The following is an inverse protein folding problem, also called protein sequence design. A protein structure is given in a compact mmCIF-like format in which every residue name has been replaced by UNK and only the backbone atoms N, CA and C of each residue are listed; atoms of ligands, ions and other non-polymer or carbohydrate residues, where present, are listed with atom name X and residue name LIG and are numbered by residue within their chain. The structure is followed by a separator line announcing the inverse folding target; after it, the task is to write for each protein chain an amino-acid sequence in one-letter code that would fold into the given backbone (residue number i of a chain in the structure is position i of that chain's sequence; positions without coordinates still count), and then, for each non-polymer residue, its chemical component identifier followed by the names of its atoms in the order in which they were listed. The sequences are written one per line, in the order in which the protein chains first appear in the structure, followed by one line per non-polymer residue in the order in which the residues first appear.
data_IF_015959347657
#
_entry.id   IF_015959347657
#
_cell.length_a   1.000
_cell.length_b   1.000
_cell.length_c   1.000
_cell.angle_alpha   90.00
_cell.angle_beta   90.00
_cell.angle_gamma   90.00
#
_symmetry.space_group_name_H-M   'P 1'
#
loop_
_entity.id
_entity.type
_entity.pdbx_description
1 polymer ?
#
# COMPACT_ATOMS: atom_id res chain seq x y z
N UNK A 1 1.29 -10.85 -91.29
CA UNK A 1 -0.11 -10.63 -91.31
C UNK A 1 -1.09 -11.14 -90.07
N UNK A 2 -1.80 -10.63 -89.49
CA UNK A 2 -2.69 -10.88 -88.19
C UNK A 2 -2.27 -11.78 -87.35
N UNK A 3 -2.29 -11.70 -86.33
CA UNK A 3 -3.17 -12.97 -85.38
C UNK A 3 -3.16 -12.12 -83.70
N UNK A 4 -4.62 -12.13 -83.81
CA UNK A 4 -5.42 -12.00 -82.41
C UNK A 4 -4.13 -11.41 -80.79
N UNK A 5 -4.58 -10.03 -80.51
CA UNK A 5 -4.19 -9.55 -79.23
C UNK A 5 -5.42 -9.91 -78.29
N UNK A 6 -5.22 -11.09 -77.53
CA UNK A 6 -6.27 -11.67 -76.51
C UNK A 6 -6.36 -11.06 -75.36
N UNK A 7 -7.25 -9.54 -75.52
CA UNK A 7 -7.98 -8.67 -74.69
C UNK A 7 -7.90 -9.50 -72.73
N UNK A 8 -7.11 -10.07 -72.22
CA UNK A 8 -7.04 -10.58 -70.71
C UNK A 8 -8.22 -9.53 -70.13
N UNK A 9 -9.11 -10.23 -69.10
CA UNK A 9 -10.45 -9.77 -68.93
C UNK A 9 -9.84 -9.31 -67.11
N UNK A 10 -9.72 -8.58 -66.54
CA UNK A 10 -9.25 -8.37 -64.89
C UNK A 10 -10.91 -8.21 -64.49
N UNK A 11 -10.64 -9.88 -63.51
CA UNK A 11 -11.32 -9.73 -62.82
C UNK A 11 -11.92 -8.97 -61.57
N UNK A 12 -12.99 -8.42 -61.13
CA UNK A 12 -13.31 -7.82 -60.21
C UNK A 12 -13.71 -8.85 -58.70
N UNK A 13 -12.39 -9.02 -57.87
CA UNK A 13 -13.04 -9.62 -56.68
C UNK A 13 -13.96 -8.31 -56.13
N UNK A 14 -14.90 -8.97 -55.29
CA UNK A 14 -16.34 -8.45 -54.81
C UNK A 14 -15.41 -7.40 -53.48
N UNK A 15 -15.63 -6.40 -53.31
CA UNK A 15 -15.60 -5.82 -51.72
C UNK A 15 -16.01 -6.04 -50.79
N UNK A 16 -15.53 -7.06 -49.82
CA UNK A 16 -16.44 -8.01 -48.74
C UNK A 16 -16.57 -6.12 -47.89
N UNK A 17 -17.67 -5.98 -47.74
CA UNK A 17 -18.13 -5.01 -46.50
C UNK A 17 -18.13 -5.63 -45.24
N UNK A 18 -16.85 -5.55 -44.68
CA UNK A 18 -16.38 -5.52 -43.08
C UNK A 18 -17.56 -4.73 -42.29
N UNK A 19 -18.86 -5.12 -41.96
CA UNK A 19 -19.75 -4.47 -40.94
C UNK A 19 -18.96 -4.22 -39.92
N UNK A 20 -18.96 -2.90 -39.35
CA UNK A 20 -18.52 -2.30 -38.48
C UNK A 20 -19.58 -2.18 -37.62
N UNK A 21 -19.44 -3.63 -36.71
CA UNK A 21 -20.46 -4.39 -35.48
C UNK A 21 -19.91 -2.62 -34.75
N UNK A 22 -21.17 -2.10 -34.36
CA UNK A 22 -20.74 -0.96 -33.29
C UNK A 22 -20.35 -1.96 -32.00
N UNK A 23 -19.30 -1.12 -31.69
CA UNK A 23 -18.31 -1.17 -30.02
C UNK A 23 -20.01 -0.85 -28.93
N UNK A 24 -20.29 -1.80 -28.71
CA UNK A 24 -21.36 -2.25 -27.36
C UNK A 24 -20.62 -1.47 -26.39
N UNK A 25 -21.01 -0.07 -26.08
CA UNK A 25 -20.02 0.67 -25.34
C UNK A 25 -19.90 -0.35 -23.78
N UNK A 26 -18.68 0.69 -23.37
CA UNK A 26 -18.03 0.03 -21.87
C UNK A 26 -19.39 -0.06 -21.03
N UNK A 27 -19.55 -0.65 -20.74
CA UNK A 27 -20.28 -1.05 -19.52
C UNK A 27 -19.58 -0.75 -18.18
N UNK A 28 -19.86 0.23 -18.01
CA UNK A 28 -19.68 0.79 -16.50
C UNK A 28 -20.79 0.58 -15.80
N UNK A 29 -20.30 -0.98 -14.90
CA UNK A 29 -20.41 -0.79 -13.62
C UNK A 29 -20.98 -0.63 -12.60
N UNK A 30 -22.06 0.60 -12.88
CA UNK A 30 -22.39 1.42 -11.64
C UNK A 30 -22.70 0.72 -10.89
N UNK A 31 -22.26 0.39 -9.51
CA UNK A 31 -22.35 0.08 -8.22
C UNK A 31 -23.75 -0.22 -7.87
N UNK A 32 -24.19 -1.34 -7.69
CA UNK A 32 -26.13 -1.36 -7.19
C UNK A 32 -26.04 -1.10 -5.77
N UNK A 33 -27.35 -0.30 -5.60
CA UNK A 33 -27.55 0.66 -4.54
C UNK A 33 -27.41 -0.24 -3.25
N UNK A 34 -27.71 -1.37 -3.14
CA UNK A 34 -27.05 -1.98 -1.54
C UNK A 34 -25.55 -2.15 -1.29
N UNK A 35 -24.36 -1.25 -2.13
CA UNK A 35 -23.40 -0.69 -1.78
C UNK A 35 -23.47 0.70 -1.44
N UNK A 36 -24.39 1.72 -1.35
CA UNK A 36 -24.98 2.42 -0.18
C UNK A 36 -25.19 1.92 0.71
N UNK A 37 -24.38 2.94 1.76
CA UNK A 37 -24.64 2.45 3.37
C UNK A 37 -25.99 2.99 3.53
N UNK A 38 -27.06 2.47 3.83
CA UNK A 38 -28.31 2.78 3.60
C UNK A 38 -28.27 4.22 4.84
N UNK A 39 -28.65 4.81 4.00
CA UNK A 39 -29.57 6.05 4.91
C UNK A 39 -30.53 6.23 5.61
N UNK A 40 -30.38 5.32 6.91
CA UNK A 40 -31.62 5.68 8.08
C UNK A 40 -31.45 7.37 8.41
N UNK A 41 -31.96 7.69 7.63
CA UNK A 41 -31.37 9.93 7.70
C UNK A 41 -31.85 9.78 8.85
N UNK A 42 -30.84 10.53 9.63
CA UNK A 42 -31.20 10.92 11.37
C UNK A 42 -32.61 11.26 11.19
N UNK A 43 -33.16 11.17 12.39
CA UNK A 43 -34.44 12.10 12.35
C UNK A 43 -34.51 13.69 12.27
N UNK A 44 -34.92 14.43 11.62
CA UNK A 44 -34.54 16.00 11.74
C UNK A 44 -35.01 16.44 13.14
N UNK A 45 -35.98 15.71 13.98
CA UNK A 45 -35.63 16.24 15.62
C UNK A 45 -35.39 15.23 15.81
N UNK A 46 -34.36 15.41 16.38
CA UNK A 46 -33.31 14.61 18.05
C UNK A 46 -34.29 15.35 18.99
N UNK A 47 -34.11 14.47 19.94
CA UNK A 47 -34.81 15.37 21.28
C UNK A 47 -33.53 16.37 22.32
N UNK A 48 -32.65 15.91 21.86
CA UNK A 48 -31.55 17.03 22.06
C UNK A 48 -31.67 18.79 21.08
N UNK A 49 -32.02 18.39 19.91
CA UNK A 49 -32.64 19.61 19.08
C UNK A 49 -33.79 20.53 19.36
N UNK A 50 -34.87 19.53 19.90
CA UNK A 50 -36.18 19.77 20.60
C UNK A 50 -35.75 20.70 21.73
N UNK A 51 -34.56 20.31 22.84
CA UNK A 51 -34.06 21.14 24.38
C UNK A 51 -33.38 22.15 23.79
N UNK A 52 -32.23 22.08 23.30
CA UNK A 52 -31.63 23.10 22.45
C UNK A 52 -32.43 24.57 22.21
N UNK A 53 -33.45 24.41 21.09
CA UNK A 53 -34.73 25.72 20.62
C UNK A 53 -35.68 26.01 21.89
N UNK A 54 -35.84 25.09 23.00
CA UNK A 54 -36.57 25.56 24.18
C UNK A 54 -35.55 26.57 25.14
N UNK A 55 -34.12 25.83 25.74
CA UNK A 55 -33.55 26.10 26.42
C UNK A 55 -33.17 27.85 25.40
N UNK A 56 -33.07 27.96 24.06
CA UNK A 56 -32.80 29.37 23.34
C UNK A 56 -33.94 30.48 23.69
N UNK A 57 -34.77 30.13 23.71
CA UNK A 57 -37.00 30.23 23.92
C UNK A 57 -36.85 30.72 25.41
N UNK A 58 -36.00 29.97 26.24
CA UNK A 58 -36.35 30.45 27.69
C UNK A 58 -34.68 31.78 28.24
N UNK A 59 -33.84 31.20 27.59
CA UNK A 59 -32.98 32.42 27.71
C UNK A 59 -33.52 33.83 27.03
N UNK A 60 -33.65 33.97 25.53
CA UNK A 60 -34.57 35.09 25.13
C UNK A 60 -35.11 35.59 26.19
N UNK A 61 -36.33 34.79 26.51
CA UNK A 61 -36.79 35.41 27.56
C UNK A 61 -36.65 36.14 28.80
N UNK A 62 -35.91 35.31 29.57
CA UNK A 62 -34.80 35.56 30.88
C UNK A 62 -34.22 37.01 30.33
N UNK A 63 -33.22 36.93 29.42
CA UNK A 63 -32.84 38.40 29.13
C UNK A 63 -33.77 39.64 28.88
N UNK A 64 -34.80 39.15 28.05
CA UNK A 64 -36.22 40.33 27.77
C UNK A 64 -36.46 40.54 29.15
N UNK A 65 -36.64 39.35 30.49
CA UNK A 65 -36.92 40.14 31.37
C UNK A 65 -36.00 40.94 32.36
N UNK A 66 -34.70 40.27 32.16
CA UNK A 66 -33.50 41.28 32.58
C UNK A 66 -33.33 42.58 32.44
N UNK A 67 -33.42 42.40 31.07
CA UNK A 67 -33.63 43.80 30.19
C UNK A 67 -34.30 45.19 31.14
N UNK A 68 -35.87 44.50 31.32
CA UNK A 68 -37.00 45.54 31.71
C UNK A 68 -36.64 45.92 33.17
N UNK A 69 -36.24 45.13 34.02
CA UNK A 69 -35.73 44.57 35.20
C UNK A 69 -34.70 45.80 35.51
N UNK A 70 -33.51 45.49 34.68
CA UNK A 70 -32.26 46.45 35.11
C UNK A 70 -32.15 48.10 34.41
N UNK A 71 -33.50 48.19 33.79
CA UNK A 71 -33.62 49.82 33.51
C UNK A 71 -33.80 50.97 34.41
N UNK A 72 -33.27 50.15 35.65
CA UNK A 72 -33.78 50.97 37.06
C UNK A 72 -32.63 51.51 37.36
N UNK A 73 -32.12 52.78 37.63
CA UNK A 73 -30.88 53.21 37.81
C UNK A 73 -30.78 53.67 39.19
N UNK A 74 -30.28 52.80 40.25
CA UNK A 74 -29.92 52.53 41.17
C UNK A 74 -28.48 53.62 41.53
N UNK A 75 -28.35 54.67 41.96
CA UNK A 75 -26.86 55.33 42.24
C UNK A 75 -25.85 54.42 43.57
N UNK A 76 -25.35 53.84 42.96
CA UNK A 76 -23.57 53.08 43.74
C UNK A 76 -23.06 53.80 45.29
N UNK A 77 -22.78 53.41 46.14
CA UNK A 77 -21.43 53.73 47.00
C UNK A 77 -20.20 53.05 46.93
N UNK A 78 -19.35 53.53 46.54
CA UNK A 78 -18.04 52.70 46.27
C UNK A 78 -17.38 52.08 47.92
N UNK A 79 -16.54 51.21 47.84
CA UNK A 79 -15.67 50.48 48.87
C UNK A 79 -14.87 49.56 47.95
N UNK A 80 -13.44 49.56 48.52
CA UNK A 80 -11.90 48.56 47.15
C UNK A 80 -11.21 48.16 47.65
N UNK A 81 -10.88 47.50 47.40
CA UNK A 81 -9.32 47.17 47.76
C UNK A 81 -8.71 45.66 47.80
N UNK A 82 -7.76 45.97 47.56
CA UNK A 82 -6.50 44.64 47.93
C UNK A 82 -6.74 43.13 47.27
N UNK A 83 -5.23 43.08 46.68
CA UNK A 83 -4.39 41.74 46.84
C UNK A 83 -2.93 41.63 46.90
N UNK A 84 -3.15 40.36 47.99
CA UNK A 84 -1.96 39.72 47.84
C UNK A 84 -2.24 38.37 46.94
N UNK A 85 -1.49 37.92 46.53
CA UNK A 85 0.11 37.79 45.77
C UNK A 85 0.61 36.51 46.11
N UNK A 86 1.47 35.70 45.32
CA UNK A 86 2.33 34.84 44.74
C UNK A 86 2.60 33.77 45.57
N UNK A 87 3.19 32.45 45.25
CA UNK A 87 4.67 32.14 45.61
C UNK A 87 4.99 30.85 44.45
N UNK A 88 6.02 30.48 44.06
CA UNK A 88 6.83 29.38 43.64
C UNK A 88 7.79 28.79 43.79
N UNK A 89 8.16 27.86 43.82
CA UNK A 89 9.11 27.09 44.31
C UNK A 89 9.82 25.83 43.76
N UNK A 90 11.13 25.52 43.42
CA UNK A 90 11.39 24.60 42.54
C UNK A 90 12.97 24.07 43.18
N UNK A 91 12.66 22.74 42.99
CA UNK A 91 14.05 22.13 43.28
C UNK A 91 14.53 20.31 42.92
N UNK A 92 15.71 19.81 43.02
CA UNK A 92 16.14 19.39 42.18
C UNK A 92 16.44 18.34 41.91
N UNK A 93 17.60 18.02 40.72
CA UNK A 93 18.28 16.32 40.52
C UNK A 93 19.42 16.37 40.71
N UNK A 94 20.09 14.82 41.15
CA UNK A 94 21.70 14.73 41.78
C UNK A 94 22.32 14.06 40.61
N UNK A 95 23.75 14.06 40.60
CA UNK A 95 24.51 13.87 39.34
C UNK A 95 25.34 12.02 39.68
N UNK A 96 25.64 11.57 38.94
CA UNK A 96 26.82 10.94 38.12
C UNK A 96 27.90 10.74 39.50
N UNK A 97 28.61 9.03 38.62
CA UNK A 97 30.10 8.62 38.97
C UNK A 97 30.09 7.60 37.34
N UNK A 98 31.11 7.40 37.30
CA UNK A 98 32.13 6.88 36.50
C UNK A 98 33.94 6.28 37.13
N UNK A 99 34.52 4.78 36.86
CA UNK A 99 35.20 4.63 36.11
C UNK A 99 34.77 3.67 35.57
N UNK A 100 35.81 2.45 34.72
CA UNK A 100 36.95 2.72 34.66
C UNK A 100 37.90 1.89 33.39
N UNK A 101 39.14 1.63 32.76
CA UNK A 101 39.71 0.87 31.77
C UNK A 101 41.07 0.33 32.51
N UNK A 102 41.20 -1.31 32.26
CA UNK A 102 42.32 -1.73 31.20
C UNK A 102 41.94 -3.18 30.59
N UNK A 103 42.82 -3.53 29.65
CA UNK A 103 43.67 -3.53 28.37
C UNK A 103 45.01 -4.63 27.59
N UNK A 104 44.97 -4.26 26.11
CA UNK A 104 45.42 -5.02 25.85
C UNK A 104 45.63 -6.91 25.68
N UNK A 105 45.34 -7.34 24.15
CA UNK A 105 46.35 -7.98 23.19
C UNK A 105 47.82 -9.14 23.93
N UNK A 106 48.06 -10.08 22.84
CA UNK A 106 47.68 -10.39 21.76
C UNK A 106 47.90 -11.94 21.07
N UNK A 107 46.81 -12.31 19.96
CA UNK A 107 47.62 -12.95 18.42
C UNK A 107 47.82 -14.20 18.77
N UNK A 108 47.56 -14.79 17.26
CA UNK A 108 47.99 -16.10 16.87
C UNK A 108 47.62 -15.92 15.43
N UNK A 109 48.41 -16.85 14.41
CA UNK A 109 48.15 -16.82 13.29
C UNK A 109 48.63 -18.21 12.50
N UNK A 110 48.28 -18.53 11.84
CA UNK A 110 48.43 -19.43 10.44
C UNK A 110 47.85 -20.05 9.90
N UNK A 111 47.03 -19.79 8.80
CA UNK A 111 47.95 -20.48 7.40
C UNK A 111 47.91 -22.00 7.49
N UNK A 112 46.92 -22.54 6.26
CA UNK A 112 47.96 -24.11 5.54
C UNK A 112 46.93 -23.46 3.92
N UNK A 113 47.37 -24.27 3.15
CA UNK A 113 47.33 -24.39 1.77
C UNK A 113 46.99 -25.82 0.59
N UNK A 114 47.23 -25.21 -0.90
CA UNK A 114 47.54 -26.27 -2.17
C UNK A 114 46.69 -27.66 -2.54
N UNK A 115 46.62 -27.24 -3.55
CA UNK A 115 46.05 -28.37 -4.75
C UNK A 115 44.33 -28.32 -4.78
N UNK A 116 43.88 -28.94 -5.73
CA UNK A 116 44.10 -28.75 -7.08
C UNK A 116 44.72 -29.93 -7.67
N UNK A 117 43.71 -31.02 -7.84
CA UNK A 117 44.05 -32.03 -9.41
C UNK A 117 43.04 -32.20 -9.84
N UNK A 118 43.42 -31.86 -11.25
CA UNK A 118 42.59 -32.72 -13.17
C UNK A 118 43.60 -32.18 -13.85
N UNK A 119 43.45 -32.57 -15.05
CA UNK A 119 42.85 -33.77 -15.43
C UNK A 119 43.38 -35.06 -16.08
N UNK A 120 42.33 -36.29 -16.55
CA UNK A 120 43.40 -36.65 -17.99
C UNK A 120 41.80 -37.44 -18.42
N UNK A 121 42.49 -37.93 -19.88
CA UNK A 121 41.09 -37.76 -20.61
C UNK A 121 39.99 -38.78 -21.45
N UNK A 122 38.87 -38.32 -22.27
CA UNK A 122 38.23 -39.06 -23.00
C UNK A 122 37.33 -38.36 -24.27
N UNK A 123 37.71 -39.02 -25.39
CA UNK A 123 37.05 -38.52 -26.80
C UNK A 123 37.60 -39.12 -27.93
N UNK A 124 37.00 -38.94 -28.81
CA UNK A 124 36.06 -38.42 -29.06
C UNK A 124 34.84 -39.20 -30.21
N UNK A 125 33.28 -38.33 -30.84
CA UNK A 125 32.68 -38.91 -31.46
C UNK A 125 30.91 -38.37 -30.57
N UNK A 126 30.37 -37.58 -31.35
CA UNK A 126 30.00 -36.72 -32.43
C UNK A 126 29.33 -35.51 -32.22
N UNK A 127 29.21 -34.98 -33.27
CA UNK A 127 28.93 -33.87 -33.36
C UNK A 127 27.32 -33.28 -33.45
N UNK A 128 27.29 -32.71 -32.19
CA UNK A 128 26.18 -31.79 -32.55
C UNK A 128 25.93 -30.30 -31.75
N UNK A 129 25.41 -29.55 -32.18
CA UNK A 129 25.82 -27.93 -31.46
C UNK A 129 25.74 -28.33 -30.30
N UNK A 130 26.44 -27.19 -29.09
CA UNK A 130 26.51 -26.63 -27.77
C UNK A 130 24.89 -25.88 -27.90
N UNK A 131 24.54 -26.70 -26.90
CA UNK A 131 23.02 -25.92 -26.69
C UNK A 131 23.21 -24.61 -26.01
N UNK A 132 23.24 -23.16 -25.95
CA UNK A 132 23.19 -22.36 -25.23
C UNK A 132 23.57 -22.70 -23.48
N UNK A 133 24.06 -22.17 -22.48
CA UNK A 133 23.98 -22.46 -21.67
C UNK A 133 21.92 -22.01 -20.96
N UNK A 134 21.56 -22.73 -20.41
CA UNK A 134 19.95 -22.05 -20.16
C UNK A 134 20.72 -20.62 -19.37
N UNK A 135 19.50 -19.66 -19.94
CA UNK A 135 20.16 -18.36 -19.49
C UNK A 135 19.20 -18.42 -17.89
N UNK A 136 20.42 -18.04 -16.89
CA UNK A 136 20.64 -17.95 -15.66
C UNK A 136 18.88 -17.81 -14.86
N UNK A 137 18.57 -18.53 -14.19
CA UNK A 137 17.30 -19.07 -13.77
C UNK A 137 16.46 -17.41 -13.36
N UNK A 138 15.68 -16.99 -13.94
CA UNK A 138 14.59 -16.06 -13.56
C UNK A 138 14.75 -15.81 -11.77
N UNK A 139 14.86 -15.17 -11.24
CA UNK A 139 15.05 -14.63 -9.61
C UNK A 139 13.70 -15.51 -9.24
N UNK A 140 13.38 -16.41 -8.36
CA UNK A 140 12.71 -17.50 -8.10
C UNK A 140 11.34 -17.07 -7.54
N UNK A 141 10.72 -16.62 -8.24
CA UNK A 141 9.08 -16.11 -8.22
C UNK A 141 8.56 -16.98 -7.04
N UNK A 142 8.74 -17.24 -5.74
CA UNK A 142 7.75 -17.76 -4.57
C UNK A 142 6.11 -17.89 -4.99
N UNK A 143 5.64 -19.20 -5.07
CA UNK A 143 4.67 -19.48 -5.26
C UNK A 143 3.51 -18.66 -4.39
N UNK A 144 2.36 -18.29 -4.65
CA UNK A 144 1.13 -18.17 -3.24
C UNK A 144 1.21 -19.15 -2.69
N UNK A 145 0.47 -19.39 -1.40
CA UNK A 145 0.20 -20.83 -0.32
C UNK A 145 -1.14 -21.20 -1.32
N UNK A 146 -2.07 -22.03 -0.64
CA UNK A 146 -3.27 -22.45 -1.19
C UNK A 146 -3.96 -21.53 -1.24
N UNK A 147 -4.93 -21.56 -2.23
CA UNK A 147 -5.96 -20.75 -2.37
C UNK A 147 -7.29 -21.59 -3.39
N UNK A 148 -8.31 -22.11 -2.67
CA UNK A 148 -8.96 -23.15 -2.21
C UNK A 148 -9.66 -23.26 -2.95
N UNK A 149 -10.54 -22.06 -3.27
CA UNK A 149 -11.82 -21.60 -4.21
C UNK A 149 -11.17 -21.08 -5.60
N UNK A 150 -10.36 -20.25 -5.50
CA UNK A 150 -9.53 -19.59 -6.65
C UNK A 150 -10.06 -18.61 -7.00
N UNK A 151 -10.63 -17.45 -5.83
CA UNK A 151 -10.85 -16.25 -5.73
C UNK A 151 -9.72 -14.71 -6.29
N UNK A 152 -8.46 -15.88 -5.32
CA UNK A 152 -7.08 -15.15 -5.74
C UNK A 152 -6.89 -14.41 -4.22
N UNK A 153 -7.21 -14.89 -3.44
CA UNK A 153 -6.80 -14.57 -2.00
C UNK A 153 -6.34 -16.18 -1.27
N UNK A 154 -5.07 -15.91 -0.37
CA UNK A 154 -4.81 -17.35 0.00
C UNK A 154 -5.93 -18.03 0.85
N UNK A 155 -6.17 -18.78 1.34
CA UNK A 155 -6.75 -19.56 3.00
C UNK A 155 -6.63 -18.73 4.04
N UNK A 156 -5.25 -18.33 3.68
CA UNK A 156 -4.72 -17.55 5.32
C UNK A 156 -5.17 -15.62 4.97
N UNK A 157 -4.75 -15.27 3.95
CA UNK A 157 -5.32 -14.25 3.57
C UNK A 157 -7.37 -13.85 3.96
N UNK A 158 -8.04 -15.15 2.99
CA UNK A 158 -9.26 -14.64 3.88
C UNK A 158 -9.46 -14.95 5.00
N UNK A 159 -8.85 -15.68 6.29
CA UNK A 159 -8.79 -15.70 7.43
C UNK A 159 -8.44 -14.49 8.47
N UNK A 160 -7.31 -14.20 7.34
CA UNK A 160 -7.19 -12.17 7.98
C UNK A 160 -8.02 -11.17 7.83
N UNK A 161 -8.95 -11.54 6.46
CA UNK A 161 -10.22 -10.72 6.50
C UNK A 161 -11.59 -10.77 6.85
N UNK A 162 -11.44 -12.35 7.23
CA UNK A 162 -12.70 -13.24 8.06
C UNK A 162 -13.45 -13.50 6.95
N UNK A 163 -13.33 -13.86 5.87
CA UNK A 163 -13.88 -14.47 4.90
C UNK A 163 -13.72 -16.44 4.67
N UNK A 164 -14.66 -16.91 3.84
CA UNK A 164 -14.63 -18.15 3.86
C UNK A 164 -13.74 -19.16 2.46
N UNK A 165 -13.01 -19.58 2.80
CA UNK A 165 -11.96 -20.45 1.80
C UNK A 165 -12.95 -21.46 0.95
N UNK A 166 -14.17 -21.67 1.20
CA UNK A 166 -14.91 -22.58 0.10
C UNK A 166 -15.89 -22.21 -0.47
N UNK A 167 -15.70 -20.45 -0.84
CA UNK A 167 -16.51 -19.35 -1.26
C UNK A 167 -15.71 -18.18 -2.32
N UNK A 168 -15.90 -18.02 -3.39
CA UNK A 168 -15.49 -16.65 -4.10
C UNK A 168 -16.05 -15.56 -3.74
N UNK A 169 -17.05 -15.95 -2.66
CA UNK A 169 -17.93 -14.42 -2.35
C UNK A 169 -18.77 -15.38 -0.90
N UNK A 170 -18.01 -14.24 -0.11
CA UNK A 170 -18.35 -15.17 1.13
C UNK A 170 -19.76 -14.86 1.50
N UNK A 171 -20.59 -13.50 1.31
CA UNK A 171 -21.61 -12.58 1.58
C UNK A 171 -22.67 -13.22 0.86
N UNK A 172 -22.58 -13.55 -0.44
CA UNK A 172 -23.22 -14.20 -1.53
C UNK A 172 -24.09 -13.24 -2.42
N UNK A 173 -23.90 -11.54 -2.09
CA UNK A 173 -24.09 -10.94 -2.84
C UNK A 173 -23.93 -10.59 -4.18
N UNK A 174 -22.79 -11.32 -4.39
CA UNK A 174 -22.57 -11.67 -6.46
C UNK A 174 -21.53 -10.93 -6.51
N UNK A 175 -20.36 -10.46 -5.65
CA UNK A 175 -19.08 -9.84 -5.88
C UNK A 175 -18.07 -10.85 -5.34
N UNK A 176 -16.74 -11.20 -5.72
CA UNK A 176 -15.86 -11.75 -4.98
C UNK A 176 -15.00 -11.21 -3.70
N UNK A 177 -14.76 -11.82 -3.04
CA UNK A 177 -13.98 -11.27 -1.92
C UNK A 177 -12.78 -10.36 -1.87
N UNK A 178 -12.34 -10.46 -2.87
CA UNK A 178 -10.87 -9.78 -3.71
C UNK A 178 -11.02 -8.64 -4.67
N UNK A 179 -11.88 -9.09 -5.19
CA UNK A 179 -12.49 -7.59 -5.96
C UNK A 179 -13.21 -6.57 -4.72
N UNK A 180 -13.95 -7.37 -4.09
CA UNK A 180 -14.31 -6.17 -3.00
C UNK A 180 -13.16 -5.21 -2.20
N UNK A 181 -12.48 -5.97 -1.64
CA UNK A 181 -11.34 -5.76 -1.08
C UNK A 181 -10.70 -4.66 -1.99
N UNK A 182 -10.15 -5.09 -3.47
CA UNK A 182 -9.90 -4.09 -4.54
C UNK A 182 -10.77 -2.83 -4.58
N UNK A 183 -11.74 -3.09 -4.34
CA UNK A 183 -12.61 -1.58 -5.00
C UNK A 183 -13.10 -0.94 -3.18
N UNK A 184 -12.43 -1.64 -2.04
CA UNK A 184 -12.26 -0.98 -1.34
C UNK A 184 -13.73 -1.47 -0.14
N UNK A 185 -14.98 -2.23 -0.56
CA UNK A 185 -15.92 -2.57 0.08
C UNK A 185 -15.67 -4.26 1.28
N UNK A 186 -16.49 -4.15 1.68
CA UNK A 186 -16.60 -4.87 3.25
C UNK A 186 -16.84 -6.59 2.50
N UNK A 187 -15.84 -7.48 2.64
CA UNK A 187 -16.49 -9.07 1.91
C UNK A 187 -17.45 -9.49 2.63
N UNK A 188 -17.93 -9.71 4.23
CA UNK A 188 -18.84 -9.53 4.68
C UNK A 188 -19.95 -8.89 4.84
N UNK A 189 -20.09 -7.79 3.60
CA UNK A 189 -21.81 -7.35 3.44
C UNK A 189 -21.54 -5.91 3.14
N UNK A 190 -22.78 -5.44 2.92
CA UNK A 190 -22.63 -4.22 2.49
C UNK A 190 -22.17 -2.74 3.21
N UNK A 191 -20.95 -2.13 2.22
CA UNK A 191 -20.28 -1.24 3.51
C UNK A 191 -19.22 -0.85 2.97
N UNK A 192 -18.09 0.02 3.29
CA UNK A 192 -16.56 0.54 2.87
C UNK A 192 -15.65 -0.19 3.93
N UNK A 193 -15.01 -0.45 3.39
CA UNK A 193 -14.09 -0.98 3.85
C UNK A 193 -13.39 -0.63 5.20
N UNK A 194 -12.99 0.61 5.02
CA UNK A 194 -12.34 1.75 5.87
C UNK A 194 -13.67 2.10 7.19
N UNK A 195 -14.67 1.26 7.29
CA UNK A 195 -15.52 1.50 8.58
C UNK A 195 -15.21 0.37 8.81
N UNK A 196 -14.82 -0.79 8.59
CA UNK A 196 -14.52 -1.83 9.26
C UNK A 196 -13.64 -1.99 10.24
N UNK A 197 -13.15 -3.06 10.95
CA UNK A 197 -11.91 -3.07 11.72
C UNK A 197 -10.89 -3.77 11.06
N UNK A 198 -10.50 -4.48 9.87
CA UNK A 198 -9.73 -5.33 9.61
C UNK A 198 -8.60 -3.99 9.21
N UNK A 199 -8.76 -2.97 8.86
CA UNK A 199 -7.70 -2.28 8.66
C UNK A 199 -7.08 -1.05 9.52
N UNK A 200 -6.04 -0.72 9.47
CA UNK A 200 -5.56 0.23 10.24
C UNK A 200 -4.52 1.27 9.31
N UNK A 201 -4.74 2.54 9.03
CA UNK A 201 -3.98 3.65 8.44
C UNK A 201 -2.50 3.81 9.24
N UNK A 202 -1.55 3.64 8.49
CA UNK A 202 -0.10 3.93 8.94
C UNK A 202 -0.26 5.61 8.50
N UNK A 203 0.33 6.28 9.13
CA UNK A 203 1.31 7.67 8.80
C UNK A 203 2.42 7.97 8.69
N UNK A 204 3.34 8.16 8.26
CA UNK A 204 4.82 8.26 8.05
C UNK A 204 5.27 9.07 8.71
N UNK A 205 6.13 9.11 10.37
CA UNK A 205 6.66 10.09 11.08
C UNK A 205 7.22 11.50 10.37
N UNK A 206 7.42 10.95 9.21
CA UNK A 206 7.76 12.70 8.37
C UNK A 206 6.78 13.23 7.55
N UNK A 207 5.88 12.76 7.82
CA UNK A 207 4.78 12.74 6.81
C UNK A 207 4.79 12.71 4.86
N UNK A 208 5.01 11.94 5.03
CA UNK A 208 5.79 11.10 3.64
C UNK A 208 4.66 10.50 2.70
N UNK A 209 3.83 9.81 3.53
CA UNK A 209 3.38 8.96 2.91
C UNK A 209 2.05 8.14 4.17
N UNK A 210 1.06 7.35 3.42
CA UNK A 210 -0.06 6.93 4.44
C UNK A 210 0.16 5.40 3.63
N UNK A 211 -0.68 4.57 4.48
CA UNK A 211 -0.75 3.16 3.76
C UNK A 211 -1.92 2.45 4.68
N UNK A 212 -2.77 1.53 3.99
CA UNK A 212 -3.49 0.96 4.68
C UNK A 212 -3.02 -0.03 4.96
N UNK A 213 -2.90 -0.85 6.37
CA UNK A 213 -2.74 -2.36 6.39
C UNK A 213 -3.35 -3.38 7.54
N UNK A 214 -3.34 -4.74 7.32
CA UNK A 214 -4.16 -5.92 8.30
C UNK A 214 -3.96 -4.88 9.94
N UNK A 215 -5.24 -5.05 10.59
CA UNK A 215 -5.07 -4.44 12.15
C UNK A 215 -4.37 -4.94 12.90
N UNK A 216 -4.78 -6.77 12.57
CA UNK A 216 -3.55 -8.01 13.51
C UNK A 216 -1.91 -8.11 13.04
N UNK A 217 -1.44 -7.07 12.11
CA UNK A 217 -0.11 -6.79 11.97
C UNK A 217 0.64 -5.81 12.82
N UNK A 218 1.51 -6.21 13.29
CA UNK A 218 2.45 -6.00 14.41
C UNK A 218 3.35 -4.26 13.57
N UNK A 219 3.97 -3.41 14.13
CA UNK A 219 4.35 -2.29 13.02
C UNK A 219 5.71 -2.15 13.55
N UNK A 220 6.95 -1.99 12.90
CA UNK A 220 8.10 -1.53 13.16
C UNK A 220 9.22 -0.69 12.64
N UNK A 221 9.81 0.07 13.12
CA UNK A 221 10.90 1.18 12.10
C UNK A 221 11.88 -0.19 11.92
N UNK A 222 12.76 0.10 10.43
CA UNK A 222 13.34 -0.36 10.02
C UNK A 222 14.80 0.76 9.71
N UNK A 223 15.77 0.63 10.25
CA UNK A 223 16.67 1.84 9.80
C UNK A 223 16.13 3.14 10.33
N UNK A 224 16.42 4.34 9.92
CA UNK A 224 16.10 5.81 9.71
C UNK A 224 14.86 5.97 9.07
N UNK A 225 14.72 5.72 7.99
CA UNK A 225 13.95 5.66 6.63
C UNK A 225 13.23 4.76 6.37
N UNK A 226 12.56 3.82 7.02
CA UNK A 226 11.96 2.28 6.95
C UNK A 226 11.14 2.08 7.48
N UNK A 227 9.94 1.60 7.60
CA UNK A 227 8.68 0.55 8.32
C UNK A 227 8.51 -0.57 7.43
N UNK A 228 8.23 -1.25 8.89
CA UNK A 228 7.77 -2.88 8.62
C UNK A 228 6.51 -3.44 8.93
N UNK A 229 5.68 -3.82 8.60
CA UNK A 229 4.27 -4.53 8.95
C UNK A 229 4.49 -5.98 9.00
N UNK A 230 4.29 -6.52 9.80
CA UNK A 230 4.73 -7.55 10.13
C UNK A 230 3.41 -9.29 10.64
N UNK A 231 3.27 -9.95 9.63
CA UNK A 231 1.94 -11.12 10.07
C UNK A 231 2.52 -12.10 11.09
N UNK A 232 1.47 -12.35 11.85
CA UNK A 232 1.44 -13.25 12.61
C UNK A 232 2.02 -14.94 12.37
N UNK A 233 2.49 -15.11 11.30
CA UNK A 233 3.10 -15.96 10.25
C UNK A 233 4.65 -15.61 10.29
N UNK A 234 5.34 -14.39 10.11
CA UNK A 234 6.23 -14.01 10.74
C UNK A 234 6.62 -13.46 8.97
N UNK A 235 5.52 -13.57 8.09
CA UNK A 235 5.98 -12.68 6.37
C UNK A 235 5.54 -11.16 7.14
N UNK A 236 6.16 -10.61 5.81
CA UNK A 236 6.30 -8.81 6.70
C UNK A 236 6.09 -7.80 5.38
N UNK A 237 5.18 -6.84 4.99
CA UNK A 237 5.57 -6.21 3.71
C UNK A 237 6.53 -4.60 5.02
N UNK A 238 7.50 -4.16 3.89
CA UNK A 238 8.39 -3.10 4.55
C UNK A 238 8.21 -2.07 3.37
N UNK A 239 8.09 -1.05 3.93
CA UNK A 239 8.72 0.35 2.91
C UNK A 239 9.60 1.20 2.93
N UNK A 240 10.64 1.19 2.47
CA UNK A 240 11.71 1.68 2.35
C UNK A 240 11.84 2.82 1.74
N UNK A 241 12.25 4.09 2.03
CA UNK A 241 12.63 5.41 1.54
C UNK A 241 13.94 5.59 1.01
N UNK A 242 13.91 5.45 -0.63
CA UNK A 242 15.48 5.61 -0.96
C UNK A 242 15.38 6.93 -1.59
N UNK A 243 17.03 7.19 -1.62
CA UNK A 243 17.24 8.39 -2.16
C UNK A 243 17.96 8.40 -3.99
N UNK A 244 17.09 9.51 -4.39
CA UNK A 244 17.17 9.80 -5.31
C UNK A 244 17.98 11.14 -6.27
N UNK A 245 19.48 11.59 -5.39
CA UNK A 245 19.49 12.81 -5.11
C UNK A 245 19.59 13.29 -6.97
N UNK A 246 19.65 12.59 -8.01
CA UNK A 246 20.13 12.92 -9.16
C UNK A 246 18.25 13.41 -9.78
N UNK A 247 17.58 13.11 -9.07
CA UNK A 247 16.19 13.39 -10.03
C UNK A 247 15.57 12.50 -11.11
N UNK A 248 16.69 11.42 -10.93
CA UNK A 248 16.19 10.49 -12.27
C UNK A 248 14.89 9.75 -12.45
N UNK A 249 14.63 9.44 -13.89
CA UNK A 249 13.07 8.36 -14.00
C UNK A 249 13.56 7.51 -13.02
N UNK A 250 12.30 6.56 -13.25
CA UNK A 250 12.39 5.45 -11.95
C UNK A 250 13.31 4.30 -12.63
N UNK A 251 13.31 4.00 -14.39
CA UNK A 251 14.02 3.31 -15.01
C UNK A 251 15.35 3.60 -14.88
N UNK A 252 15.84 4.63 -14.81
CA UNK A 252 16.91 4.71 -15.01
C UNK A 252 17.65 5.07 -13.31
N UNK A 253 16.90 5.31 -12.64
CA UNK A 253 17.21 5.09 -11.01
C UNK A 253 17.38 3.81 -10.80
N UNK A 254 16.45 2.53 -11.08
CA UNK A 254 16.65 1.21 -10.90
C UNK A 254 17.64 0.24 -11.47
N UNK A 255 17.78 0.98 -13.31
CA UNK A 255 18.99 0.73 -13.71
C UNK A 255 20.47 0.62 -12.37
N UNK A 256 20.65 2.11 -12.48
CA UNK A 256 21.99 2.61 -11.36
C UNK A 256 21.86 2.60 -10.59
N UNK A 257 21.01 1.68 -9.79
CA UNK A 257 20.56 1.54 -8.08
C UNK A 257 20.28 0.36 -7.83
N UNK A 258 19.67 -0.61 -8.48
CA UNK A 258 19.22 -1.53 -7.84
C UNK A 258 20.09 -2.86 -9.13
N UNK A 259 20.20 -2.48 -10.11
CA UNK A 259 20.66 -3.43 -11.30
C UNK A 259 22.19 -3.41 -11.58
N UNK A 260 23.19 -2.99 -11.15
CA UNK A 260 24.48 -2.44 -10.98
C UNK A 260 24.66 -1.83 -12.03
N UNK A 261 24.04 -1.22 -13.23
CA UNK A 261 23.64 -0.54 -14.60
C UNK A 261 23.87 -1.43 -15.54
N UNK A 262 22.76 -2.63 -15.36
CA UNK A 262 22.93 -3.24 -16.58
C UNK A 262 21.77 -2.75 -17.25
N UNK A 263 21.64 -3.34 -18.72
CA UNK A 263 20.62 -2.18 -19.44
C UNK A 263 19.48 -2.90 -19.74
N UNK A 264 19.57 -4.60 -19.00
CA UNK A 264 18.09 -4.93 -18.91
C UNK A 264 17.15 -4.45 -17.39
N UNK A 265 16.04 -4.30 -17.99
CA UNK A 265 15.12 -3.40 -16.97
C UNK A 265 13.75 -3.50 -17.03
N UNK A 266 12.81 -4.54 -16.21
CA UNK A 266 11.31 -4.91 -16.14
C UNK A 266 10.88 -3.87 -16.39
N UNK A 267 10.15 -4.67 -17.57
CA UNK A 267 8.47 -2.93 -17.26
C UNK A 267 7.88 -2.44 -16.49
N UNK A 268 7.31 -1.10 -16.68
CA UNK A 268 6.77 -0.22 -15.98
C UNK A 268 5.29 -1.06 -15.94
N UNK A 269 4.84 -1.10 -14.48
CA UNK A 269 3.74 -1.55 -14.44
C UNK A 269 2.62 -0.99 -13.54
N UNK A 270 1.37 -1.23 -13.67
CA UNK A 270 0.64 0.01 -12.66
C UNK A 270 -0.31 -0.63 -12.00
N UNK A 271 -0.08 -0.72 -10.48
CA UNK A 271 -1.18 -1.06 -9.36
C UNK A 271 -1.44 -0.11 -8.32
N UNK A 272 -3.40 -0.18 -8.90
CA UNK A 272 -4.06 1.33 -8.28
C UNK A 272 -3.64 2.63 -9.46
N UNK A 273 -3.16 3.25 -8.66
CA UNK A 273 -3.20 4.23 -9.31
C UNK A 273 -1.31 4.43 -9.29
N UNK A 274 -0.81 3.45 -9.04
CA UNK A 274 1.18 4.09 -8.90
C UNK A 274 1.52 3.53 -10.29
N UNK A 275 2.27 3.93 -11.30
CA UNK A 275 3.00 3.58 -12.04
C UNK A 275 4.59 3.11 -11.27
N UNK A 276 4.73 1.82 -11.11
CA UNK A 276 6.15 1.41 -11.09
C UNK A 276 7.11 0.34 -11.62
N UNK A 277 8.01 -0.17 -10.93
CA UNK A 277 8.91 -1.44 -11.54
C UNK A 277 8.48 -2.41 -10.38
N UNK A 278 8.60 -3.74 -10.85
CA UNK A 278 8.65 -5.01 -9.72
C UNK A 278 9.64 -5.36 -10.40
N UNK A 279 10.97 -6.04 -9.00
CA UNK A 279 12.06 -6.81 -9.39
C UNK A 279 11.43 -7.91 -9.76
N UNK A 280 12.29 -8.70 -10.05
CA UNK A 280 11.97 -9.78 -11.17
C UNK A 280 11.52 -11.04 -10.20
N UNK A 281 11.67 -11.07 -9.15
CA UNK A 281 11.01 -11.55 -8.15
C UNK A 281 9.86 -11.70 -7.81
N UNK A 282 8.96 -10.18 -8.09
CA UNK A 282 7.81 -9.65 -7.73
C UNK A 282 7.71 -9.24 -6.24
N UNK A 283 8.96 -9.32 -5.54
CA UNK A 283 9.14 -9.83 -3.90
C UNK A 283 9.48 -7.68 -3.63
N UNK A 284 9.91 -7.47 -4.94
CA UNK A 284 9.64 -5.47 -4.39
C UNK A 284 8.99 -4.80 -5.52
N UNK A 285 8.12 -4.09 -5.66
CA UNK A 285 7.80 -2.68 -5.92
C UNK A 285 8.30 -1.57 -6.08
N UNK A 286 9.01 -1.16 -6.92
CA UNK A 286 9.83 0.16 -6.96
C UNK A 286 8.66 1.63 -7.28
N UNK A 287 8.01 2.71 -6.75
CA UNK A 287 7.46 4.02 -7.33
C UNK A 287 8.73 5.22 -6.88
N UNK A 288 8.27 5.90 -8.27
CA UNK A 288 9.13 7.22 -8.07
C UNK A 288 7.87 8.12 -6.95
N UNK A 289 8.05 9.01 -6.76
CA UNK A 289 7.28 9.29 -5.58
C UNK A 289 7.29 10.66 -6.33
N UNK A 290 6.01 10.89 -6.76
CA UNK A 290 5.31 12.55 -7.74
C UNK A 290 5.21 13.85 -6.69
N UNK A 291 5.49 13.49 -5.57
CA UNK A 291 5.48 14.79 -4.83
C UNK A 291 6.73 15.65 -4.72
N UNK A 292 7.98 14.28 -4.73
CA UNK A 292 9.43 14.82 -4.16
C UNK A 292 10.41 14.02 -5.20
N UNK A 293 10.61 14.22 -6.24
CA UNK A 293 11.12 13.71 -7.00
C UNK A 293 12.78 13.28 -6.88
N UNK A 294 13.35 13.89 -5.75
CA UNK A 294 14.43 13.24 -5.16
C UNK A 294 13.71 11.68 -4.50
N UNK A 295 13.53 11.32 -3.93
CA UNK A 295 12.52 10.08 -3.16
C UNK A 295 11.95 9.09 -4.55
N UNK A 296 12.28 7.63 -3.77
CA UNK A 296 12.05 6.73 -4.58
C UNK A 296 11.09 5.76 -3.65
N UNK A 297 9.93 5.11 -3.24
CA UNK A 297 9.38 3.96 -2.41
C UNK A 297 9.63 2.70 -2.74
N UNK A 298 10.71 1.72 -2.20
CA UNK A 298 10.83 0.35 -2.49
C UNK A 298 9.50 0.20 -0.83
N UNK A 299 8.69 -0.94 -1.74
CA UNK A 299 7.60 -1.45 -1.00
C UNK A 299 8.18 -2.89 -1.56
N UNK A 300 8.29 -3.72 -0.47
CA UNK A 300 8.59 -5.46 -0.34
C UNK A 300 8.30 -5.99 0.42
N UNK A 301 7.91 -7.13 0.36
CA UNK A 301 7.23 -8.54 0.63
C UNK A 301 8.29 -9.32 1.11
N UNK A 302 8.71 -9.75 2.50
CA UNK A 302 9.07 -10.76 2.89
C UNK A 302 8.55 -12.11 3.06
N UNK A 303 9.34 -13.17 2.44
CA UNK A 303 8.41 -14.45 2.93
C UNK A 303 9.29 -15.43 4.59
N UNK A 304 10.02 -14.35 4.99
CA UNK A 304 10.57 -14.67 6.06
C UNK A 304 11.62 -16.12 6.35
N UNK A 305 11.17 -17.28 6.39
CA UNK A 305 11.54 -18.47 6.79
C UNK A 305 10.47 -19.02 5.58
N UNK A 306 9.86 -18.67 4.88
CA UNK A 306 8.67 -19.60 4.21
C UNK A 306 9.05 -20.34 3.07
N UNK A 307 8.98 -21.17 2.09
CA UNK A 307 9.00 -21.11 0.75
C UNK A 307 8.23 -20.70 -0.48
N UNK A 308 6.57 -20.07 0.34
CA UNK A 308 5.71 -19.47 -0.25
C UNK A 308 5.75 -18.47 0.13
N UNK A 309 4.15 -17.78 -0.37
CA UNK A 309 3.60 -16.35 0.16
C UNK A 309 2.42 -16.61 0.53
N UNK A 310 1.76 -16.55 1.52
CA UNK A 310 0.53 -16.22 2.25
C UNK A 310 -0.06 -14.96 1.47
N UNK A 311 0.68 -14.47 2.05
CA UNK A 311 -0.07 -12.83 1.70
C UNK A 311 0.26 -11.26 0.79
N UNK A 312 0.43 -12.68 -0.35
CA UNK A 312 0.25 -11.99 -2.07
C UNK A 312 -1.18 -11.23 -2.60
N UNK A 313 -1.81 -11.43 -2.38
CA UNK A 313 -2.81 -10.55 -2.64
C UNK A 313 -2.65 -8.96 -1.69
N UNK A 314 -2.80 -9.20 -0.53
CA UNK A 314 -2.57 -8.21 0.62
C UNK A 314 -1.50 -7.22 0.36
N UNK A 315 -0.41 -7.71 -0.24
CA UNK A 315 1.11 -7.04 -0.76
C UNK A 315 0.72 -5.95 -1.64
N UNK A 316 -0.01 -6.81 -3.00
CA UNK A 316 -0.90 -5.60 -3.83
C UNK A 316 -1.98 -5.05 -3.29
N UNK A 317 -2.37 -5.11 -2.20
CA UNK A 317 -3.88 -4.05 -2.42
C UNK A 317 -3.11 -2.96 -1.09
N UNK A 318 -1.73 -3.17 -0.52
CA UNK A 318 -1.17 -2.92 0.36
C UNK A 318 -0.32 -1.74 -0.66
N UNK A 319 -0.15 -1.35 -1.93
CA UNK A 319 0.33 -0.99 -2.91
C UNK A 319 -0.52 -0.12 -3.77
N UNK A 320 -1.65 -1.03 -3.44
CA UNK A 320 -2.92 0.38 -3.96
C UNK A 320 -3.65 1.35 -3.38
N UNK A 321 -3.21 0.85 -1.82
CA UNK A 321 -3.70 1.71 -1.06
C UNK A 321 -2.95 2.70 -0.51
N UNK A 322 -1.54 2.56 -1.16
CA UNK A 322 0.10 3.64 -0.21
C UNK A 322 -0.59 5.08 -0.80
N UNK A 323 -0.45 5.71 -0.44
CA UNK A 323 -0.75 7.33 -1.00
C UNK A 323 0.67 8.33 -0.24
N UNK A 324 1.40 8.64 -1.23
CA UNK A 324 2.20 10.07 -0.60
C UNK A 324 1.32 11.36 -0.44
N UNK A 325 1.66 12.15 0.64
CA UNK A 325 0.53 13.20 1.37
C UNK A 325 1.78 14.24 0.90
N UNK A 326 0.97 15.38 1.07
CA UNK A 326 2.13 16.57 0.13
C UNK A 326 2.11 17.69 1.58
#
# INVERSE_FOLDING_TARGET
MLSFLKKNKSEKTPKEKVAVQPITGTVMRTMPEKFFAKDEGSPFWTPFKLWSIAIFVIVVLIGVTYWLVSGIPTTSPTVADQQPASLSVTSPQPKNTTPTTPTALPGNAEVNDTAAIAPEPVSPTQSDAIPAPPPAPLPALLPSSTDTDSDGLTDVEELLYGTNPEKPDSDTDGYGDLEELKNGYDPLGAGKLSTTKLLISYHDGSNRFTANYPASWNVQPVGKDGIQFISATGESIAVLVQGNSKALPLTDWYRASVNGGDSTTPPLEMVGEHTGIFAPDRQTFYVASTKTPTTIYAISLASGAKTNLDFRATYELFIQWFHEVS
#
